data_IF_260628241415
#
_entry.id   IF_260628241415
#
_cell.length_a   1.000
_cell.length_b   1.000
_cell.length_c   1.000
_cell.angle_alpha   90.00
_cell.angle_beta   90.00
_cell.angle_gamma   90.00
#
_symmetry.space_group_name_H-M   'P 1'
#
loop_
_entity.id
_entity.type
_entity.pdbx_description
1 polymer ?
#
# COMPACT_ATOMS: atom_id res chain seq x y z
N UNK A 1 -16.27 2.21 1.56
CA UNK A 1 -17.42 1.27 1.93
C UNK A 1 -18.35 2.00 0.57
N UNK A 2 -19.58 2.81 1.41
CA UNK A 2 -20.67 3.63 0.65
C UNK A 2 -20.74 4.03 -0.56
N UNK A 3 -19.28 4.97 -0.90
CA UNK A 3 -18.93 5.54 -2.20
C UNK A 3 -19.05 4.27 -2.99
N UNK A 4 -17.73 3.32 -2.92
CA UNK A 4 -17.90 2.10 -4.11
C UNK A 4 -18.82 1.32 -3.88
N UNK A 5 -19.54 1.35 -3.11
CA UNK A 5 -21.19 0.32 -3.04
C UNK A 5 -22.02 1.20 -4.02
N UNK A 6 -22.15 2.78 -3.93
CA UNK A 6 -22.95 3.40 -4.59
C UNK A 6 -21.85 3.68 -6.50
N UNK A 7 -20.77 3.54 -6.51
CA UNK A 7 -20.12 3.18 -7.82
C UNK A 7 -20.72 1.49 -8.66
N UNK A 8 -20.99 1.04 -7.77
CA UNK A 8 -21.35 -0.63 -8.39
C UNK A 8 -20.38 -1.68 -7.98
N UNK A 9 -18.91 -1.35 -7.23
CA UNK A 9 -18.49 -2.22 -7.06
C UNK A 9 -18.47 -3.23 -6.00
N UNK A 10 -18.09 -4.58 -7.03
CA UNK A 10 -18.70 -6.11 -6.74
C UNK A 10 -18.38 -6.79 -5.21
N UNK A 11 -17.13 -6.09 -5.11
CA UNK A 11 -16.26 -6.67 -3.81
C UNK A 11 -15.36 -5.49 -3.14
N UNK A 12 -15.68 -5.68 -1.85
CA UNK A 12 -15.31 -4.00 -1.45
C UNK A 12 -14.47 -4.74 0.12
N UNK A 13 -13.04 -5.12 -0.17
CA UNK A 13 -12.03 -5.30 1.13
C UNK A 13 -10.97 -3.80 1.82
N UNK A 14 -11.81 -3.91 3.04
CA UNK A 14 -11.08 -2.87 3.91
C UNK A 14 -10.19 -3.47 5.00
N UNK A 15 -9.04 -3.45 4.75
CA UNK A 15 -8.01 -3.88 5.81
C UNK A 15 -7.11 -3.31 6.63
N UNK A 16 -7.15 -3.60 7.90
CA UNK A 16 -6.53 -3.06 9.05
C UNK A 16 -4.79 -3.67 8.85
N UNK A 17 -4.42 -2.96 8.18
CA UNK A 17 -2.59 -3.21 8.33
C UNK A 17 -1.75 -2.62 9.05
N UNK A 18 -2.55 -2.05 10.01
CA UNK A 18 -1.97 -1.13 11.14
C UNK A 18 -0.31 -2.14 11.67
N UNK A 19 -0.88 -3.27 12.21
CA UNK A 19 0.21 -4.23 13.32
C UNK A 19 1.41 -4.46 12.31
N UNK A 20 0.71 -5.06 11.01
CA UNK A 20 1.69 -5.56 9.98
C UNK A 20 2.96 -4.21 9.48
N UNK A 21 2.10 -3.16 9.00
CA UNK A 21 2.93 -1.87 8.74
C UNK A 21 4.03 -1.74 9.81
N UNK A 22 3.39 -1.55 11.45
CA UNK A 22 4.39 -1.42 12.00
C UNK A 22 5.51 -2.45 12.45
N UNK A 23 4.93 -3.54 12.34
CA UNK A 23 5.96 -4.64 12.74
C UNK A 23 6.63 -4.83 11.76
N UNK A 24 6.36 -4.54 10.42
CA UNK A 24 7.11 -5.48 9.56
C UNK A 24 7.83 -4.51 8.02
N UNK A 25 7.51 -3.49 8.66
CA UNK A 25 7.98 -2.15 7.98
C UNK A 25 8.61 -1.00 8.60
N UNK A 26 7.81 -0.20 9.72
CA UNK A 26 8.20 0.51 10.53
C UNK A 26 9.93 0.19 11.42
N UNK A 27 9.51 -0.67 12.20
CA UNK A 27 10.74 -1.39 13.32
C UNK A 27 11.95 -1.54 12.21
N UNK A 28 11.71 -2.32 11.22
CA UNK A 28 12.76 -2.55 9.80
C UNK A 28 13.57 -1.29 9.77
N UNK A 29 12.98 -0.30 9.02
CA UNK A 29 13.08 1.14 8.91
C UNK A 29 13.83 1.81 10.25
N UNK A 30 13.21 1.85 11.48
CA UNK A 30 13.82 2.67 12.22
C UNK A 30 14.98 1.39 12.79
N UNK A 31 14.94 0.30 13.08
CA UNK A 31 16.55 -0.37 13.42
C UNK A 31 18.12 -0.25 11.99
N UNK A 32 17.58 0.35 10.96
CA UNK A 32 18.44 0.68 9.83
C UNK A 32 18.50 1.88 10.25
N UNK A 33 18.06 2.90 10.44
CA UNK A 33 18.54 4.60 11.17
C UNK A 33 18.03 5.13 9.51
N UNK A 34 17.18 4.61 9.09
CA UNK A 34 17.00 4.96 7.18
C UNK A 34 16.12 6.54 7.91
N UNK A 35 17.33 7.45 6.75
CA UNK A 35 16.62 8.41 6.27
C UNK A 35 17.14 9.00 4.95
N UNK A 36 16.05 9.68 4.02
CA UNK A 36 16.65 9.72 3.05
C UNK A 36 16.94 11.34 2.81
N UNK A 37 18.32 11.45 2.42
CA UNK A 37 18.65 13.02 2.55
C UNK A 37 18.88 13.52 4.11
N UNK A 38 18.98 12.91 4.67
CA UNK A 38 19.18 13.57 5.84
C UNK A 38 18.11 14.04 6.90
N UNK A 39 17.07 14.04 6.15
CA UNK A 39 16.15 14.92 6.62
C UNK A 39 14.51 13.93 6.46
N UNK A 40 14.28 13.02 5.60
CA UNK A 40 12.88 12.75 5.53
C UNK A 40 12.91 11.14 6.23
N UNK A 41 12.01 10.83 6.95
CA UNK A 41 11.96 9.51 7.66
C UNK A 41 11.23 8.59 6.53
N UNK A 42 11.03 8.62 5.28
CA UNK A 42 10.25 7.57 4.15
C UNK A 42 9.34 7.63 4.36
N UNK A 43 8.17 7.78 5.06
CA UNK A 43 6.63 7.67 5.58
C UNK A 43 5.54 6.92 4.33
N UNK A 44 5.77 7.54 3.49
CA UNK A 44 4.94 6.93 2.30
C UNK A 44 5.66 5.95 1.70
N UNK A 45 6.89 5.92 1.80
CA UNK A 45 7.89 5.37 0.65
C UNK A 45 7.94 3.59 1.50
N UNK A 46 7.58 3.27 2.85
CA UNK A 46 7.39 2.50 3.25
C UNK A 46 6.56 2.01 3.62
N UNK A 47 5.24 2.61 2.99
CA UNK A 47 3.77 2.44 3.02
C UNK A 47 3.52 1.81 1.78
N UNK A 48 4.19 1.89 0.91
CA UNK A 48 3.61 1.75 -0.49
C UNK A 48 3.94 -0.37 -0.70
N UNK A 49 4.95 -0.27 -0.51
CA UNK A 49 5.09 -1.91 -0.67
C UNK A 49 4.20 -2.62 0.09
N UNK A 50 3.79 -2.63 1.04
CA UNK A 50 2.79 -3.26 2.09
C UNK A 50 1.68 -3.25 1.42
N UNK A 51 0.98 -1.73 0.80
CA UNK A 51 -0.29 -2.03 0.06
C UNK A 51 -0.29 -2.67 -1.53
N UNK A 52 0.79 -2.76 -2.06
CA UNK A 52 1.06 -3.23 -3.50
C UNK A 52 1.15 -4.81 -2.90
N UNK A 53 1.83 -5.06 -2.08
CA UNK A 53 1.58 -6.89 -1.29
C UNK A 53 -0.23 -7.04 -1.53
N UNK A 54 -0.38 -6.69 -0.33
CA UNK A 54 -1.97 -6.84 -0.50
C UNK A 54 -2.69 -6.82 -1.57
N UNK A 55 -2.59 -6.15 -2.51
CA UNK A 55 -3.09 -5.60 -3.29
C UNK A 55 -3.18 -7.14 -4.74
N UNK A 56 -1.80 -7.18 -4.50
CA UNK A 56 -1.72 -8.52 -5.07
C UNK A 56 -2.06 -10.13 -4.70
N UNK A 57 -2.25 -10.45 -3.37
CA UNK A 57 -2.40 -11.26 -2.41
C UNK A 57 -4.53 -10.98 -3.14
N UNK A 58 -4.64 -10.04 -2.41
CA UNK A 58 -6.56 -10.00 -3.44
C UNK A 58 -6.32 -10.24 -4.67
N UNK A 59 -6.18 -9.83 -5.33
CA UNK A 59 -6.07 -10.17 -7.03
C UNK A 59 -6.19 -11.95 -6.90
N UNK A 60 -4.59 -12.40 -6.18
CA UNK A 60 -4.62 -13.89 -6.58
C UNK A 60 -6.14 -14.35 -5.67
N UNK A 61 -6.37 -14.17 -4.25
CA UNK A 61 -7.57 -14.65 -3.92
C UNK A 61 -8.91 -14.77 -4.88
N UNK A 62 -9.44 -13.55 -5.52
CA UNK A 62 -9.88 -13.45 -6.37
C UNK A 62 -10.36 -14.29 -7.51
N UNK A 63 -8.77 -13.93 -7.99
CA UNK A 63 -8.51 -14.65 -9.63
C UNK A 63 -8.75 -13.44 -10.74
N UNK A 64 -8.24 -12.32 -10.33
CA UNK A 64 -8.55 -10.91 -11.01
C UNK A 64 -7.32 -10.93 -11.94
N UNK A 65 -7.25 -11.10 -13.28
CA UNK A 65 -5.89 -11.10 -13.74
C UNK A 65 -5.25 -9.47 -13.89
N UNK A 66 -5.30 -8.87 -13.46
CA UNK A 66 -5.49 -7.14 -13.31
C UNK A 66 -5.13 -6.14 -12.16
N UNK A 67 -4.36 -5.64 -12.11
CA UNK A 67 -4.40 -4.55 -10.71
C UNK A 67 -4.66 -3.12 -11.29
N UNK A 68 -5.06 -2.43 -10.94
CA UNK A 68 -4.74 -0.85 -11.21
C UNK A 68 -4.71 -0.11 -9.62
N UNK A 69 -4.12 1.23 -9.85
CA UNK A 69 -3.42 2.12 -8.79
C UNK A 69 -3.82 3.17 -9.30
N UNK A 70 -4.45 4.41 -8.87
CA UNK A 70 -4.44 6.21 -8.99
C UNK A 70 -3.37 6.84 -9.13
N UNK A 71 -2.34 6.22 -8.76
CA UNK A 71 -0.77 7.09 -8.43
C UNK A 71 -0.83 8.16 -10.07
N UNK A 72 -0.03 9.39 -9.53
CA UNK A 72 0.35 10.28 -11.25
C UNK A 72 1.18 9.37 -12.02
N UNK A 73 1.29 9.84 -13.28
CA UNK A 73 2.19 9.79 -14.17
C UNK A 73 3.69 10.30 -14.11
N UNK A 74 3.87 11.47 -12.82
CA UNK A 74 4.80 11.99 -12.86
C UNK A 74 5.49 12.04 -10.92
N UNK A 75 4.71 10.71 -10.10
CA UNK A 75 5.13 11.11 -9.01
C UNK A 75 5.83 9.53 -8.70
N UNK A 76 6.49 9.41 -7.55
CA UNK A 76 7.35 8.75 -7.08
C UNK A 76 6.29 7.22 -6.87
N UNK A 77 5.27 7.10 -6.08
CA UNK A 77 4.20 5.95 -5.75
C UNK A 77 4.14 5.08 -6.84
N UNK A 78 3.81 5.17 -8.17
CA UNK A 78 3.72 4.42 -9.63
C UNK A 78 4.81 3.94 -9.98
N UNK A 79 5.97 3.99 -9.08
CA UNK A 79 7.54 3.03 -9.29
C UNK A 79 7.11 2.09 -8.02
#
# INVERSE_FOLDING_TARGET
>A
RAKAEAMGVSEIYVEDLREEFVRDYVFPMFRANAVYEGEYLLGTSIARPLIAKRLVEIAAETGADAISHGATGKGNDQV
#
